data_IF_800329003270
#
_entry.id   IF_800329003270
#
_cell.length_a   1.000
_cell.length_b   1.000
_cell.length_c   1.000
_cell.angle_alpha   90.00
_cell.angle_beta   90.00
_cell.angle_gamma   90.00
#
_symmetry.space_group_name_H-M   'P 1'
#
loop_
_entity.id
_entity.type
_entity.pdbx_description
1 polymer ?
#
# COMPACT_ATOMS: atom_id res chain seq x y z
N UNK A 1 -10.70 11.32 -15.83
CA UNK A 1 -10.41 11.94 -14.23
C UNK A 1 -11.20 11.67 -13.79
N UNK A 2 -10.49 10.53 -12.84
CA UNK A 2 -11.86 9.50 -12.07
C UNK A 2 -12.52 10.04 -10.78
N UNK A 3 -12.01 11.32 -10.26
CA UNK A 3 -12.50 12.37 -8.89
C UNK A 3 -11.71 13.24 -9.11
N UNK A 4 -12.92 13.99 -8.71
CA UNK A 4 -12.93 15.80 -8.12
C UNK A 4 -11.45 15.93 -7.23
N UNK A 5 -11.51 15.37 -6.41
CA UNK A 5 -10.43 15.11 -5.00
C UNK A 5 -9.29 15.17 -5.83
N UNK A 6 -8.97 14.38 -7.12
CA UNK A 6 -7.80 14.05 -7.30
C UNK A 6 -6.86 15.55 -7.44
N UNK A 7 -8.24 16.69 -8.02
CA UNK A 7 -6.86 17.80 -8.56
C UNK A 7 -5.97 18.10 -6.83
N UNK A 8 -7.09 18.34 -6.30
CA UNK A 8 -6.55 18.85 -5.05
C UNK A 8 -5.71 18.04 -4.52
N UNK A 9 -5.45 16.72 -4.25
CA UNK A 9 -4.68 15.83 -3.45
C UNK A 9 -3.03 16.21 -4.66
N UNK A 10 -3.48 16.34 -5.77
CA UNK A 10 -2.31 16.28 -6.68
C UNK A 10 -1.95 17.91 -6.48
N UNK A 11 -2.41 19.04 -6.10
CA UNK A 11 -1.91 20.14 -6.21
C UNK A 11 -1.21 20.62 -4.60
N UNK A 12 -1.72 19.50 -3.42
CA UNK A 12 -0.72 19.83 -2.63
C UNK A 12 0.15 19.29 -2.13
N UNK A 13 0.19 17.95 -3.45
CA UNK A 13 1.45 17.02 -2.85
C UNK A 13 2.55 17.89 -4.26
N UNK A 14 2.47 18.66 -4.65
CA UNK A 14 3.00 19.54 -5.81
C UNK A 14 3.86 20.26 -4.95
N UNK A 15 2.66 20.64 -4.51
CA UNK A 15 3.45 22.30 -3.09
C UNK A 15 4.41 21.77 -2.04
N UNK A 16 4.09 20.64 -1.86
CA UNK A 16 4.96 19.90 -0.78
C UNK A 16 6.55 19.76 -1.68
N UNK A 17 6.63 19.10 -2.49
CA UNK A 17 7.45 18.61 -3.36
C UNK A 17 7.98 19.44 -4.08
N UNK A 18 7.26 21.13 -4.20
CA UNK A 18 8.08 22.22 -4.67
C UNK A 18 8.99 22.75 -3.22
N UNK A 19 8.34 22.83 -2.00
CA UNK A 19 8.81 23.46 -0.88
C UNK A 19 9.63 22.56 -0.26
N UNK A 20 10.06 21.22 -0.46
CA UNK A 20 10.86 20.20 -0.22
C UNK A 20 12.46 20.50 -0.92
N UNK A 21 12.14 20.85 -2.26
CA UNK A 21 12.90 20.77 -3.69
C UNK A 21 13.16 19.08 -3.76
N UNK A 22 11.69 18.67 -4.08
CA UNK A 22 11.52 17.37 -4.65
C UNK A 22 11.29 17.31 -5.58
N UNK A 23 11.56 16.71 -6.79
CA UNK A 23 11.29 16.69 -8.08
C UNK A 23 10.09 16.01 -8.49
N UNK A 24 8.92 16.55 -8.93
CA UNK A 24 7.25 15.86 -9.29
C UNK A 24 7.32 15.63 -10.21
N UNK A 25 6.66 14.55 -10.38
CA UNK A 25 6.31 13.80 -11.71
C UNK A 25 5.17 13.65 -11.97
N UNK A 26 3.99 13.76 -12.95
CA UNK A 26 2.93 13.41 -12.82
C UNK A 26 2.41 12.51 -13.90
N UNK A 27 1.38 11.90 -14.44
CA UNK A 27 0.74 11.37 -16.01
C UNK A 27 -0.59 10.71 -15.02
N UNK A 28 -1.38 11.40 -16.41
CA UNK A 28 -2.95 11.35 -16.16
C UNK A 28 -3.04 9.96 -17.06
N UNK A 29 -3.31 8.91 -16.60
CA UNK A 29 -4.19 7.80 -17.67
C UNK A 29 -5.74 7.85 -17.89
N UNK A 30 -6.18 7.16 -18.92
CA UNK A 30 -7.47 6.58 -19.48
C UNK A 30 -7.48 5.45 -18.55
N UNK A 31 -7.73 5.18 -17.15
CA UNK A 31 -8.28 3.64 -16.94
C UNK A 31 -9.23 2.99 -16.88
N UNK A 32 -10.31 3.99 -17.55
CA UNK A 32 -11.39 3.16 -17.62
C UNK A 32 -11.89 2.31 -18.91
N UNK A 33 -10.91 3.30 -20.18
CA UNK A 33 -11.07 2.23 -21.55
C UNK A 33 -9.78 1.60 -21.45
N UNK A 34 -8.65 1.21 -20.66
CA UNK A 34 -7.63 0.25 -20.70
C UNK A 34 -8.59 -0.79 -19.41
N UNK A 35 -9.16 -0.24 -18.78
CA UNK A 35 -9.79 -1.45 -17.95
C UNK A 35 -11.07 -2.51 -19.27
N UNK A 36 -11.61 -1.62 -19.73
CA UNK A 36 -12.38 -2.04 -21.15
C UNK A 36 -11.92 -2.92 -22.07
N UNK A 37 -10.82 -2.40 -22.17
CA UNK A 37 -10.25 -3.03 -23.47
C UNK A 37 -9.28 -4.46 -23.04
N UNK A 38 -8.75 -4.22 -22.04
CA UNK A 38 -8.21 -5.83 -21.08
C UNK A 38 -9.12 -6.61 -20.51
N UNK A 39 -9.98 -5.98 -20.48
CA UNK A 39 -11.38 -6.54 -19.25
C UNK A 39 -11.42 -7.44 -18.13
N UNK A 40 -10.17 -6.19 -17.72
CA UNK A 40 -9.78 -6.48 -15.98
C UNK A 40 -10.87 -5.11 -15.21
N UNK A 41 -10.74 -5.39 -13.39
CA UNK A 41 -11.38 -4.02 -12.67
C UNK A 41 -10.63 -2.91 -12.94
N UNK A 42 -10.98 -1.75 -12.85
CA UNK A 42 -10.42 -0.33 -12.82
C UNK A 42 -9.37 -0.24 -11.95
N UNK A 43 -9.40 -1.08 -11.24
CA UNK A 43 -8.36 -0.96 -9.80
C UNK A 43 -6.91 -1.87 -10.23
N UNK A 44 -7.00 -2.99 -10.78
CA UNK A 44 -6.03 -3.86 -11.65
C UNK A 44 -5.61 -2.73 -12.67
N UNK A 45 -6.60 -2.30 -13.28
CA UNK A 45 -6.07 -1.49 -14.76
C UNK A 45 -4.73 -0.06 -14.18
N UNK A 46 -5.70 0.40 -12.97
CA UNK A 46 -5.29 1.29 -11.90
C UNK A 46 -3.61 1.02 -11.91
N UNK A 47 -3.54 -0.43 -11.25
CA UNK A 47 -2.46 -0.49 -10.67
C UNK A 47 -1.14 -0.94 -11.83
N UNK A 48 -1.75 -1.82 -12.64
CA UNK A 48 -1.04 -2.02 -13.76
C UNK A 48 0.19 -0.43 -14.85
N UNK A 49 -1.41 0.18 -14.87
CA UNK A 49 -0.70 2.02 -15.40
C UNK A 49 0.42 2.43 -14.26
N UNK A 50 -0.06 2.32 -13.20
CA UNK A 50 0.86 3.11 -12.19
C UNK A 50 2.26 2.46 -12.45
N UNK A 51 2.38 0.88 -12.17
CA UNK A 51 3.67 0.48 -12.32
C UNK A 51 4.60 0.02 -13.62
N UNK A 52 3.69 0.46 -14.30
CA UNK A 52 4.23 0.60 -16.26
C UNK A 52 4.95 1.89 -15.91
N UNK A 53 4.01 2.84 -15.47
CA UNK A 53 4.66 4.56 -15.69
C UNK A 53 5.88 4.20 -14.44
N UNK A 54 5.96 3.99 -13.39
CA UNK A 54 7.30 4.16 -12.32
C UNK A 54 8.51 3.51 -12.87
N UNK A 55 8.08 2.19 -13.78
CA UNK A 55 8.94 1.46 -14.49
C UNK A 55 10.05 2.36 -15.42
N UNK A 56 9.22 3.38 -16.25
CA UNK A 56 9.39 4.15 -17.41
C UNK A 56 10.28 5.26 -16.64
N UNK A 57 10.04 5.65 -15.50
CA UNK A 57 10.41 6.67 -14.38
C UNK A 57 11.80 5.97 -14.28
N UNK A 58 12.02 5.12 -13.72
CA UNK A 58 13.48 4.62 -13.21
C UNK A 58 14.58 4.55 -14.06
N UNK A 59 13.93 4.12 -15.10
CA UNK A 59 14.81 4.04 -16.79
C UNK A 59 15.52 5.38 -16.89
N UNK A 60 14.18 6.48 -17.35
CA UNK A 60 14.76 8.22 -16.90
C UNK A 60 15.39 8.78 -16.62
N UNK A 61 14.64 9.17 -15.24
CA UNK A 61 15.71 9.34 -14.07
C UNK A 61 16.98 8.66 -13.15
N UNK A 62 17.57 7.91 -14.19
CA UNK A 62 17.99 6.96 -13.36
C UNK A 62 18.16 6.54 -12.14
N UNK A 63 16.73 6.36 -11.78
CA UNK A 63 16.67 5.91 -10.51
C UNK A 63 16.74 4.22 -10.08
N UNK A 64 17.28 3.87 -9.15
CA UNK A 64 17.28 2.42 -9.50
C UNK A 64 16.17 1.60 -8.13
N UNK A 65 15.25 2.10 -7.25
CA UNK A 65 13.98 1.63 -6.72
C UNK A 65 12.87 2.77 -6.68
N UNK A 66 11.95 1.63 -6.27
CA UNK A 66 10.43 2.46 -6.00
C UNK A 66 10.11 2.47 -4.86
N UNK A 67 10.06 3.23 -3.97
CA UNK A 67 9.39 3.54 -2.50
C UNK A 67 7.88 3.45 -2.41
N UNK A 68 7.21 2.81 -1.75
CA UNK A 68 5.76 2.73 -1.83
C UNK A 68 5.52 2.60 0.15
N UNK A 69 4.70 3.64 0.19
CA UNK A 69 3.90 3.70 1.77
C UNK A 69 3.09 2.67 2.08
N UNK A 70 3.39 1.14 1.67
CA UNK A 70 2.65 0.51 2.44
C UNK A 70 3.43 0.21 4.19
N UNK A 71 2.30 0.11 4.63
CA UNK A 71 2.44 0.50 6.28
C UNK A 71 2.00 -1.07 6.75
N UNK A 72 2.31 -1.36 8.40
CA UNK A 72 2.24 -2.31 8.92
C UNK A 72 0.26 -2.54 9.13
N UNK A 73 -0.59 -2.00 8.81
CA UNK A 73 -2.19 -2.07 9.12
C UNK A 73 -2.39 -2.65 7.59
N UNK A 74 -1.64 -2.60 6.53
CA UNK A 74 -1.57 -3.14 5.02
C UNK A 74 -0.91 -4.70 4.87
N UNK A 75 -0.26 -4.74 5.86
CA UNK A 75 0.10 -6.35 5.68
C UNK A 75 -1.26 -7.28 6.67
N UNK A 76 -1.78 -6.50 7.93
CA UNK A 76 -2.61 -7.08 8.61
C UNK A 76 -4.08 -7.60 7.36
N UNK A 77 -4.08 -6.64 6.55
CA UNK A 77 -5.25 -6.35 5.55
C UNK A 77 -5.20 -7.60 4.79
N UNK A 78 -3.67 -7.43 3.89
CA UNK A 78 -3.60 -8.34 2.77
C UNK A 78 -3.37 -9.90 4.09
N UNK A 79 -2.71 -10.25 5.04
CA UNK A 79 -2.81 -11.15 5.45
C UNK A 79 -4.31 -11.75 5.34
N UNK A 80 -5.61 -11.34 6.31
CA UNK A 80 -6.32 -11.24 6.20
C UNK A 80 -7.43 -12.26 5.17
N UNK A 81 -7.29 -11.20 4.18
CA UNK A 81 -7.69 -11.31 2.70
C UNK A 81 -7.30 -12.72 2.24
N UNK A 82 -5.64 -12.77 2.31
CA UNK A 82 -5.12 -14.03 1.85
C UNK A 82 -5.49 -15.46 2.94
N UNK A 83 -6.02 -15.47 3.57
CA UNK A 83 -6.70 -16.08 4.72
C UNK A 83 -7.64 -16.56 3.86
N UNK A 84 -8.90 -15.68 3.69
CA UNK A 84 -9.91 -16.05 3.76
C UNK A 84 -9.91 -16.66 2.16
N UNK A 85 -9.36 -15.72 0.99
CA UNK A 85 -9.17 -16.83 -0.15
C UNK A 85 -8.23 -18.08 -0.32
N UNK A 86 -7.81 -19.03 0.48
CA UNK A 86 -7.55 -20.02 1.00
C UNK A 86 -5.77 -20.21 0.41
N UNK A 87 -5.32 -18.74 0.60
CA UNK A 87 -4.07 -18.69 0.08
C UNK A 87 -3.02 -19.69 0.30
N UNK A 88 -1.97 -20.25 0.34
CA UNK A 88 -1.10 -21.41 0.85
C UNK A 88 -0.31 -20.88 1.64
N UNK A 89 0.71 -21.12 2.45
CA UNK A 89 1.82 -20.42 3.52
C UNK A 89 2.63 -19.56 2.68
N UNK A 90 2.65 -19.36 1.65
CA UNK A 90 3.84 -18.35 0.91
C UNK A 90 2.39 -17.11 0.84
N UNK A 91 1.39 -16.78 0.52
CA UNK A 91 0.44 -15.87 0.61
C UNK A 91 0.50 -15.23 2.03
N UNK A 92 0.86 -16.31 3.28
CA UNK A 92 0.48 -16.03 4.71
C UNK A 92 1.67 -14.90 4.83
N UNK A 93 3.08 -15.33 4.60
CA UNK A 93 4.42 -14.01 4.69
C UNK A 93 3.58 -12.77 3.90
N UNK A 94 2.30 -12.29 3.97
CA UNK A 94 2.23 -11.04 3.74
C UNK A 94 2.86 -9.68 2.91
N UNK A 95 2.96 -8.62 3.23
CA UNK A 95 3.04 -8.03 1.89
C UNK A 95 5.01 -8.11 2.08
N UNK A 96 5.78 -8.56 1.56
CA UNK A 96 7.30 -8.33 1.84
C UNK A 96 7.84 -7.19 1.41
N UNK A 97 8.75 -6.63 2.96
CA UNK A 97 9.53 -5.20 2.80
C UNK A 97 10.21 -4.90 1.14
N UNK A 98 11.08 -5.89 0.68
CA UNK A 98 11.31 -5.58 -0.77
C UNK A 98 11.06 -6.47 -1.96
N UNK A 99 10.94 -6.56 -3.07
CA UNK A 99 10.30 -7.20 -3.98
C UNK A 99 11.18 -6.83 -5.66
N UNK A 100 12.39 -7.19 -6.04
CA UNK A 100 12.77 -6.32 -7.48
C UNK A 100 13.51 -5.14 -6.61
N UNK A 101 12.91 -4.46 -7.59
CA UNK A 101 13.10 -2.72 -7.63
C UNK A 101 11.92 -1.86 -6.50
N UNK A 102 11.23 -2.97 -5.92
CA UNK A 102 10.19 -1.98 -4.77
C UNK A 102 10.62 -2.40 -3.56
N UNK A 103 10.12 -1.01 -3.25
CA UNK A 103 10.90 -1.04 -1.34
C UNK A 103 9.44 -0.59 -0.68
N UNK A 104 9.67 -1.12 0.87
CA UNK A 104 8.42 -0.63 1.27
C UNK A 104 9.03 -0.09 2.70
N UNK A 105 9.49 1.10 2.89
CA UNK A 105 10.07 1.52 4.30
C UNK A 105 9.19 1.24 5.46
N UNK A 106 7.98 1.92 5.08
CA UNK A 106 6.87 2.16 6.39
C UNK A 106 6.44 0.36 6.63
N UNK A 107 6.75 -0.39 6.55
CA UNK A 107 5.97 -1.66 6.57
C UNK A 107 5.92 -1.98 8.01
N UNK A 108 7.04 -1.38 8.80
CA UNK A 108 6.84 -1.47 10.32
C UNK A 108 6.31 -0.55 10.85
N UNK A 109 5.55 0.37 10.48
CA UNK A 109 5.25 1.69 11.31
C UNK A 109 3.27 1.15 10.63
N UNK A 110 2.13 1.27 12.38
CA UNK A 110 1.15 1.24 12.25
C UNK A 110 0.47 2.51 11.33
N UNK A 111 -0.43 2.69 11.06
CA UNK A 111 -1.20 4.10 10.42
C UNK A 111 -1.03 4.71 11.85
N UNK A 112 -1.41 4.26 12.98
CA UNK A 112 -1.45 5.58 14.14
C UNK A 112 -0.23 6.27 13.80
N UNK A 113 0.64 5.14 14.34
CA UNK A 113 2.29 5.91 14.41
C UNK A 113 2.63 7.11 13.34
N UNK A 114 2.36 6.75 11.92
CA UNK A 114 2.56 7.61 10.50
C UNK A 114 1.49 8.85 10.95
N UNK A 115 0.61 8.53 11.54
CA UNK A 115 -0.64 9.75 11.42
C UNK A 115 0.03 11.14 12.72
N UNK A 116 0.56 9.92 13.83
CA UNK A 116 0.67 10.99 14.79
C UNK A 116 2.56 11.78 14.45
N UNK A 117 3.05 11.04 13.64
CA UNK A 117 4.13 11.48 13.08
C UNK A 117 4.25 13.12 12.20
N UNK A 118 3.29 12.50 11.45
CA UNK A 118 3.05 13.62 10.57
C UNK A 118 2.44 14.58 10.99
N UNK A 119 1.47 14.39 12.32
CA UNK A 119 1.08 15.28 12.93
C UNK A 119 2.20 16.46 13.44
N UNK A 120 2.76 15.67 14.47
CA UNK A 120 4.13 16.03 14.92
C UNK A 120 5.42 17.13 14.33
N UNK A 121 5.58 16.79 13.14
CA UNK A 121 6.24 16.62 11.96
C UNK A 121 5.26 17.79 11.18
N UNK A 122 3.87 18.23 11.41
CA UNK A 122 3.02 19.14 10.41
C UNK A 122 3.24 19.16 9.04
N UNK A 123 2.88 17.79 8.78
CA UNK A 123 2.85 17.30 7.48
C UNK A 123 1.75 17.37 6.90
N UNK A 124 1.46 18.23 5.96
CA UNK A 124 -0.28 18.06 5.19
C UNK A 124 -0.37 17.00 4.82
N UNK A 125 -1.62 16.04 4.88
CA UNK A 125 -2.35 15.16 4.08
C UNK A 125 -3.74 15.52 3.65
N UNK A 126 -4.03 14.75 2.62
CA UNK A 126 -5.68 14.79 2.36
C UNK A 126 -5.89 13.06 2.50
N UNK A 127 -6.61 12.99 3.07
CA UNK A 127 -7.85 11.72 3.26
C UNK A 127 -8.20 11.48 1.81
N UNK A 128 -8.58 9.88 1.55
CA UNK A 128 -9.07 9.46 -0.01
C UNK A 128 -10.61 8.87 0.54
N UNK A 129 -11.27 9.44 0.03
CA UNK A 129 -12.84 9.77 -0.11
C UNK A 129 -13.17 8.14 0.09
N UNK A 130 -12.69 7.57 -0.87
CA UNK A 130 -13.15 6.22 -1.75
C UNK A 130 -12.30 5.34 -0.54
N UNK A 131 -11.31 5.18 0.60
CA UNK A 131 -11.48 4.82 1.63
C UNK A 131 -11.98 4.36 2.77
N UNK A 132 -13.15 5.68 2.82
CA UNK A 132 -14.55 5.31 3.75
C UNK A 132 -15.36 4.02 2.67
N UNK A 133 -15.45 4.15 1.58
CA UNK A 133 -16.17 2.63 0.54
C UNK A 133 -16.36 1.56 1.26
N UNK A 134 -17.38 0.27 1.80
CA UNK A 134 -16.95 -1.00 2.57
C UNK A 134 -17.32 -1.02 0.64
N UNK A 135 -17.28 -0.83 -0.30
CA UNK A 135 -17.60 -2.14 -1.44
C UNK A 135 -16.42 -2.33 -1.84
N UNK A 136 -15.08 -2.13 -1.10
CA UNK A 136 -13.61 -3.12 -1.36
C UNK A 136 -13.68 -4.01 -0.36
N UNK A 137 -13.05 -5.27 -0.39
CA UNK A 137 -13.04 -6.19 0.20
C UNK A 137 -12.25 -5.77 1.55
N UNK A 138 -11.19 -5.18 0.68
CA UNK A 138 -9.76 -4.36 1.74
C UNK A 138 -10.51 -3.59 2.85
N UNK A 139 -11.54 -2.72 2.14
CA UNK A 139 -11.92 -1.52 3.26
C UNK A 139 -12.99 -2.42 4.21
N UNK A 140 -13.70 -3.25 3.62
CA UNK A 140 -14.71 -4.13 4.84
C UNK A 140 -13.49 -4.93 5.55
N UNK A 141 -12.48 -5.13 5.28
CA UNK A 141 -11.81 -5.94 6.22
C UNK A 141 -11.17 -4.87 7.10
N UNK A 142 -10.46 -3.82 7.09
CA UNK A 142 -10.52 -2.68 7.54
C UNK A 142 -11.49 -1.67 8.68
N UNK A 143 -12.29 -1.72 8.17
CA UNK A 143 -13.53 -0.93 9.02
C UNK A 143 -14.54 -1.52 9.54
N UNK A 144 -14.58 -3.41 9.59
CA UNK A 144 -15.34 -4.18 9.66
C UNK A 144 -14.36 -5.22 10.86
N UNK A 145 -14.09 -5.92 10.27
CA UNK A 145 -13.07 -6.92 10.78
C UNK A 145 -12.03 -6.75 11.82
N UNK A 146 -10.89 -5.98 11.52
CA UNK A 146 -9.56 -5.22 11.90
C UNK A 146 -10.60 -5.15 13.75
N UNK A 147 -11.47 -3.94 13.63
CA UNK A 147 -11.97 -3.50 14.63
C UNK A 147 -12.22 -4.23 15.77
N UNK A 148 -13.16 -5.63 15.45
CA UNK A 148 -13.70 -6.45 16.04
C UNK A 148 -11.95 -7.61 16.23
N UNK A 149 -11.48 -7.54 16.12
CA UNK A 149 -10.22 -8.53 16.32
C UNK A 149 -9.40 -7.73 17.70
N UNK A 150 -9.82 -6.19 17.28
CA UNK A 150 -8.82 -4.79 18.28
C UNK A 150 -9.51 -5.29 19.47
N UNK A 151 -11.00 -5.65 19.72
CA UNK A 151 -11.52 -6.28 20.90
C UNK A 151 -11.17 -6.83 21.66
N UNK A 152 -10.56 -7.66 20.97
CA UNK A 152 -10.30 -9.36 21.43
C UNK A 152 -8.58 -9.13 21.88
N UNK A 153 -7.83 -7.62 21.21
CA UNK A 153 -6.36 -8.13 20.86
C UNK A 153 -6.42 -6.71 20.80
N UNK A 154 -6.03 -5.52 21.94
CA UNK A 154 -5.48 -4.25 21.61
C UNK A 154 -4.41 -3.91 21.16
N UNK A 155 -3.42 -4.93 21.46
CA UNK A 155 -1.87 -4.80 20.62
C UNK A 155 -2.05 -5.95 19.30
N UNK A 156 -3.17 -5.96 18.38
CA UNK A 156 -3.58 -6.64 16.94
C UNK A 156 -1.89 -6.62 16.43
N UNK A 157 -1.61 -5.07 16.00
CA UNK A 157 -0.38 -4.93 15.40
C UNK A 157 1.27 -5.17 15.63
N UNK A 158 1.07 -5.07 17.32
CA UNK A 158 2.51 -5.79 17.64
C UNK A 158 2.44 -7.08 17.55
N UNK A 159 1.35 -7.89 17.57
CA UNK A 159 1.19 -9.81 17.74
C UNK A 159 1.34 -9.86 16.15
N UNK A 160 1.16 -9.23 15.56
CA UNK A 160 0.97 -9.18 13.76
C UNK A 160 2.25 -9.24 13.02
N UNK A 161 2.90 -8.22 13.85
CA UNK A 161 4.39 -7.60 13.13
C UNK A 161 5.55 -8.74 13.54
N UNK A 162 4.99 -9.38 14.85
CA UNK A 162 5.60 -10.73 15.65
C UNK A 162 5.52 -12.18 14.64
N UNK A 163 4.34 -12.23 14.30
CA UNK A 163 3.49 -13.61 13.81
C UNK A 163 4.42 -13.27 12.22
N UNK A 164 4.57 -12.02 11.53
CA UNK A 164 4.46 -12.16 10.52
C UNK A 164 6.44 -11.83 9.98
N UNK A 165 7.09 -11.69 11.60
CA UNK A 165 8.60 -11.84 11.39
C UNK A 165 8.68 -13.73 11.71
N UNK A 166 8.28 -14.30 12.34
CA UNK A 166 8.05 -15.74 12.83
C UNK A 166 7.46 -16.87 11.29
N UNK A 167 6.83 -16.16 10.33
CA UNK A 167 6.25 -16.87 9.12
C UNK A 167 7.27 -16.56 7.91
N UNK A 168 8.02 -15.44 8.14
CA UNK A 168 9.21 -15.09 6.93
C UNK A 168 10.12 -15.87 7.59
N UNK A 169 10.87 -15.70 8.57
CA UNK A 169 11.66 -16.50 9.04
C UNK A 169 11.91 -18.15 8.79
N UNK A 170 10.69 -18.60 9.12
CA UNK A 170 10.04 -20.13 8.62
C UNK A 170 10.10 -20.38 6.90
N UNK A 171 9.79 -19.22 6.32
CA UNK A 171 9.20 -18.54 4.72
C UNK A 171 10.87 -18.83 4.11
N UNK A 172 12.05 -18.79 5.00
CA UNK A 172 13.24 -18.09 4.60
C UNK A 172 14.55 -19.40 4.89
N UNK A 173 13.87 -20.10 5.67
CA UNK A 173 14.52 -21.41 5.82
C UNK A 173 13.81 -22.88 4.90
N UNK A 174 12.40 -23.16 4.72
CA UNK A 174 12.11 -23.70 4.10
C UNK A 174 12.68 -23.46 2.47
N UNK A 175 12.99 -22.87 1.51
CA UNK A 175 13.35 -22.20 0.45
C UNK A 175 14.41 -21.97 0.24
N UNK A 176 15.56 -21.80 1.17
CA UNK A 176 17.06 -21.83 1.16
C UNK A 176 17.88 -22.16 1.85
N UNK A 177 17.10 -23.39 2.88
CA UNK A 177 17.70 -24.09 4.21
C UNK A 177 18.00 -25.51 3.83
N UNK A 178 18.04 -25.77 2.86
CA UNK A 178 18.00 -27.06 2.30
C UNK A 178 18.83 -26.60 0.84
#
# INVERSE_FOLDING_TARGET
MLRKEAQEEEELTSDFCRRHDIPFFRKKFDTENFAKENKCSVQMAARELRYQWFEELLAKENCCKIATAHNLNDGIETLLMNIVHAQGWEGMSGIKASRGNRIRPLLFASRKEIAEYALENKIPWKEDASNASLKYERNYVRHKIIPELKQLNPSLEKTFADFQYKINSASYFLRYGI
#
